data_IF_154461409255
#
_entry.id   IF_154461409255
#
_cell.length_a   1.000
_cell.length_b   1.000
_cell.length_c   1.000
_cell.angle_alpha   90.00
_cell.angle_beta   90.00
_cell.angle_gamma   90.00
#
_symmetry.space_group_name_H-M   'P 1'
#
loop_
_entity.id
_entity.type
_entity.pdbx_description
1 polymer ?
#
# COMPACT_ATOMS: atom_id res chain seq x y z
N UNK A 1 4.06 16.73 21.54
CA UNK A 1 4.52 16.10 21.10
C UNK A 1 3.38 14.84 20.98
N UNK A 2 2.49 14.86 19.64
CA UNK A 2 1.56 14.69 19.50
C UNK A 2 1.61 12.63 19.06
N UNK A 3 1.42 11.84 20.20
CA UNK A 3 1.70 10.49 20.26
C UNK A 3 0.74 9.82 19.35
N UNK A 4 1.01 9.14 18.32
CA UNK A 4 0.04 8.48 17.42
C UNK A 4 -0.27 7.85 17.95
N UNK A 5 -1.35 7.07 18.22
CA UNK A 5 -1.70 5.37 18.41
C UNK A 5 -1.12 4.60 18.02
N UNK A 6 -0.38 3.01 18.27
CA UNK A 6 -0.06 2.43 18.23
C UNK A 6 -1.53 1.90 16.61
N UNK A 7 -2.11 2.53 15.67
CA UNK A 7 -2.99 2.18 15.01
C UNK A 7 -3.01 0.60 14.11
N UNK A 8 -3.10 -0.40 14.70
CA UNK A 8 -3.27 -1.71 14.81
C UNK A 8 -4.27 -1.54 13.21
N UNK A 9 -3.79 -2.07 12.05
CA UNK A 9 -4.46 -2.41 10.78
C UNK A 9 -5.67 -3.49 10.88
N UNK A 10 -7.14 -3.12 10.71
CA UNK A 10 -7.93 -4.09 10.38
C UNK A 10 -7.41 -4.94 9.33
N UNK A 11 -8.17 -6.22 9.06
CA UNK A 11 -7.62 -7.37 8.29
C UNK A 11 -8.52 -6.86 6.87
N UNK A 12 -9.07 -6.07 6.46
CA UNK A 12 -9.84 -5.75 5.33
C UNK A 12 -8.86 -4.65 5.08
N UNK A 13 -8.31 -4.02 6.12
CA UNK A 13 -7.28 -2.93 5.58
C UNK A 13 -5.97 -3.49 5.13
N UNK A 14 -5.25 -4.56 5.55
CA UNK A 14 -4.03 -5.01 5.38
C UNK A 14 -4.21 -5.21 3.41
N UNK A 15 -5.53 -6.53 3.64
CA UNK A 15 -5.99 -6.60 2.21
C UNK A 15 -6.16 -5.86 1.47
N UNK A 16 -6.65 -4.48 1.38
CA UNK A 16 -6.42 -3.48 1.22
C UNK A 16 -5.10 -2.86 0.41
N UNK A 17 -4.44 -3.10 1.44
CA UNK A 17 -3.18 -1.95 0.80
C UNK A 17 -2.31 -3.30 -0.08
N UNK A 18 -2.45 -4.90 0.80
CA UNK A 18 -1.67 -6.02 -0.21
C UNK A 18 -2.05 -6.03 -2.06
N UNK A 19 -3.41 -5.65 -1.66
CA UNK A 19 -3.34 -5.61 -3.32
C UNK A 19 -3.06 -4.59 -4.16
N UNK A 20 -3.07 -3.24 -3.56
CA UNK A 20 -1.97 -2.92 -4.72
C UNK A 20 -0.59 -2.52 -4.57
N UNK A 21 -0.26 -3.33 -3.37
CA UNK A 21 1.56 -3.78 -3.33
C UNK A 21 1.78 -3.91 -4.80
N UNK A 22 1.25 -4.45 -5.69
CA UNK A 22 2.26 -4.97 -7.19
C UNK A 22 1.94 -3.59 -8.06
N UNK A 23 0.68 -2.91 -7.61
CA UNK A 23 0.75 -1.55 -8.67
C UNK A 23 1.70 -0.23 -7.99
N UNK A 24 2.25 -0.14 -6.90
CA UNK A 24 3.18 0.52 -6.47
C UNK A 24 4.36 -0.18 -7.06
N UNK A 25 4.63 -1.10 -6.88
CA UNK A 25 5.74 -1.91 -7.36
C UNK A 25 5.90 -1.86 -8.96
N UNK A 26 4.96 -1.31 -9.69
CA UNK A 26 5.05 -1.10 -11.05
C UNK A 26 5.40 0.54 -11.02
N UNK A 27 4.65 1.24 -10.70
CA UNK A 27 4.41 3.13 -11.02
C UNK A 27 5.37 3.33 -10.15
N UNK A 28 5.90 2.91 -8.83
CA UNK A 28 6.68 3.62 -8.03
C UNK A 28 8.32 4.04 -8.76
N UNK A 29 8.44 5.56 -8.84
CA UNK A 29 9.66 5.83 -9.45
C UNK A 29 10.97 5.30 -8.53
N UNK A 30 10.93 5.49 -7.55
CA UNK A 30 11.97 4.97 -6.50
C UNK A 30 12.50 3.41 -6.46
N UNK A 31 13.45 3.16 -7.10
CA UNK A 31 13.56 1.99 -6.71
C UNK A 31 13.44 1.15 -5.26
N UNK A 32 13.83 1.78 -4.22
CA UNK A 32 13.49 1.08 -3.10
C UNK A 32 12.26 0.92 -2.64
N UNK A 33 11.30 1.95 -3.55
CA UNK A 33 9.84 1.80 -3.33
C UNK A 33 9.07 0.13 -3.72
N UNK A 34 9.99 -0.18 -5.15
CA UNK A 34 9.25 -0.98 -5.80
C UNK A 34 9.71 -2.16 -5.50
N UNK A 35 10.82 -2.40 -4.82
CA UNK A 35 11.90 -3.53 -3.94
C UNK A 35 10.56 -3.99 -2.60
N UNK A 36 10.43 -2.85 -2.04
CA UNK A 36 9.55 -2.95 -0.81
C UNK A 36 8.26 -3.57 -1.03
N UNK A 37 7.73 -2.90 -2.53
CA UNK A 37 6.42 -3.64 -2.51
C UNK A 37 6.65 -5.34 -2.98
N UNK A 38 7.34 -5.37 -4.00
CA UNK A 38 7.62 -6.77 -4.43
C UNK A 38 7.80 -7.63 -3.33
N UNK A 39 8.81 -6.86 -1.74
CA UNK A 39 8.61 -7.71 -0.85
C UNK A 39 7.87 -8.18 -0.72
N UNK A 40 7.18 -7.32 0.47
CA UNK A 40 5.55 -7.47 1.06
C UNK A 40 4.47 -8.17 -0.08
N UNK A 41 4.36 -8.56 -1.12
CA UNK A 41 3.39 -9.08 -2.15
C UNK A 41 4.41 -10.37 -1.74
N UNK A 42 5.42 -10.94 -2.01
CA UNK A 42 5.87 -11.94 -1.81
C UNK A 42 5.77 -12.88 -0.89
N UNK A 43 6.10 -11.98 0.49
CA UNK A 43 6.03 -12.42 2.09
C UNK A 43 4.10 -12.70 2.52
N UNK A 44 3.46 -11.73 2.16
CA UNK A 44 2.11 -12.24 2.42
C UNK A 44 1.37 -13.33 1.89
N UNK A 45 1.93 -14.14 1.02
CA UNK A 45 1.28 -15.20 0.71
C UNK A 45 1.71 -16.81 1.65
N UNK A 46 2.97 -16.02 3.16
CA UNK A 46 3.02 -16.68 3.84
C UNK A 46 1.80 -16.86 4.91
N UNK A 47 1.48 -18.93 5.45
CA UNK A 47 0.71 -18.51 6.71
C UNK A 47 0.92 -17.89 7.59
N UNK A 48 -0.17 -17.09 8.18
CA UNK A 48 -0.09 -16.20 9.28
C UNK A 48 1.14 -15.19 9.29
N UNK A 49 1.15 -14.62 8.08
CA UNK A 49 1.88 -13.78 7.86
C UNK A 49 0.96 -11.99 8.35
N UNK A 50 1.99 -11.64 9.47
CA UNK A 50 0.88 -10.19 9.49
C UNK A 50 2.36 -8.98 9.31
N UNK A 51 1.65 -7.49 8.87
CA UNK A 51 3.11 -6.42 8.36
C UNK A 51 3.32 -6.43 9.79
N UNK A 52 4.58 -6.20 10.30
CA UNK A 52 4.42 -4.99 10.99
C UNK A 52 3.93 -3.47 11.17
N UNK A 53 4.06 -2.63 12.37
CA UNK A 53 3.78 -1.26 12.08
C UNK A 53 4.29 -0.72 11.22
N UNK A 54 5.57 -0.69 11.14
CA UNK A 54 6.49 -0.20 10.30
C UNK A 54 5.70 -0.52 9.12
N UNK A 55 6.18 -1.62 8.70
CA UNK A 55 5.91 -2.04 7.22
C UNK A 55 4.19 -1.15 6.80
N UNK A 56 3.10 -1.32 7.82
CA UNK A 56 1.99 -0.92 7.46
C UNK A 56 2.42 0.72 7.07
N UNK A 57 2.52 1.43 8.09
CA UNK A 57 2.87 2.82 7.81
C UNK A 57 3.66 3.44 6.37
N UNK A 58 4.65 2.26 5.97
CA UNK A 58 5.21 2.47 4.79
C UNK A 58 4.44 1.87 3.64
N UNK A 59 3.40 0.80 3.65
CA UNK A 59 2.76 0.86 2.75
C UNK A 59 1.15 1.57 2.89
N UNK A 60 0.90 1.84 4.06
CA UNK A 60 0.21 3.47 3.77
C UNK A 60 0.78 4.76 2.84
N UNK A 61 1.60 5.13 3.11
CA UNK A 61 2.53 6.38 2.31
C UNK A 61 2.05 5.87 0.52
N UNK A 62 2.56 4.49 0.40
CA UNK A 62 3.00 4.16 -1.13
C UNK A 62 1.71 3.71 -1.73
N UNK A 63 0.83 3.45 -0.91
CA UNK A 63 -0.97 3.38 -1.75
C UNK A 63 -1.27 5.22 -1.62
N UNK A 64 -1.01 5.63 -0.67
CA UNK A 64 -1.56 7.19 -0.89
C UNK A 64 -0.82 7.63 -1.95
N UNK A 65 0.83 7.70 -2.21
CA UNK A 65 1.75 8.01 -3.38
C UNK A 65 0.77 7.87 -4.81
N UNK A 66 0.75 6.26 -5.09
CA UNK A 66 0.03 5.92 -6.21
C UNK A 66 -0.87 6.64 -6.35
N UNK A 67 -1.82 6.98 -5.63
CA UNK A 67 -3.18 7.70 -6.04
C UNK A 67 -3.36 9.00 -5.79
N UNK A 68 -1.69 9.65 -5.24
CA UNK A 68 -1.59 11.43 -5.55
C UNK A 68 -0.97 11.10 -6.77
N UNK A 69 -0.14 10.56 -7.61
CA UNK A 69 0.31 10.92 -8.98
C UNK A 69 -0.41 10.82 -10.05
N UNK A 70 -1.61 9.32 -9.76
CA UNK A 70 -2.75 9.53 -10.64
C UNK A 70 -3.67 10.66 -10.53
N UNK A 71 -3.68 11.92 -9.49
CA UNK A 71 -4.07 13.17 -10.09
C UNK A 71 -3.88 14.26 -10.86
N UNK A 72 -2.51 13.36 -11.02
CA UNK A 72 -1.66 14.96 -12.38
C UNK A 72 -1.91 14.45 -13.45
N UNK A 73 -2.56 13.26 -13.99
CA UNK A 73 -2.60 12.49 -15.25
C UNK A 73 -4.07 12.55 -15.78
N UNK A 74 -5.04 13.16 -15.51
CA UNK A 74 -6.39 13.63 -15.64
C UNK A 74 -6.85 12.01 -16.18
N UNK A 75 -6.51 10.98 -15.37
CA UNK A 75 -7.24 10.02 -15.50
C UNK A 75 -8.60 9.56 -14.69
N UNK A 76 -9.55 9.88 -15.51
CA UNK A 76 -10.97 9.16 -14.83
C UNK A 76 -11.08 7.91 -14.65
N UNK A 77 -11.03 7.55 -13.57
CA UNK A 77 -11.77 6.43 -12.54
C UNK A 77 -12.99 6.56 -12.17
N UNK A 78 -13.37 5.96 -13.32
CA UNK A 78 -14.62 5.71 -13.67
C UNK A 78 -15.26 4.72 -12.15
N UNK A 79 -16.07 5.44 -11.08
CA UNK A 79 -16.64 4.36 -10.30
C UNK A 79 -17.43 3.74 -10.72
N UNK A 80 -17.40 2.24 -10.76
CA UNK A 80 -18.11 1.47 -10.92
C UNK A 80 -19.22 1.05 -10.06
N UNK A 81 -20.18 1.84 -9.94
CA UNK A 81 -21.66 1.33 -8.52
C UNK A 81 -22.54 0.67 -9.37
N UNK A 82 -22.38 -0.77 -8.98
CA UNK A 82 -23.40 -1.82 -8.95
C UNK A 82 -24.85 -1.51 -8.88
#
# INVERSE_FOLDING_TARGET
MSFHPRQMASAAEIERLLFFMPSVALHAEKSWAKDFALSVSKQSRRRNWTPSHKQLSVMRGLVSDLFAQGSDDGGDLELIES
#
